data_IF_438052301821
#
_entry.id   IF_438052301821
#
_cell.length_a   1.000
_cell.length_b   1.000
_cell.length_c   1.000
_cell.angle_alpha   90.00
_cell.angle_beta   90.00
_cell.angle_gamma   90.00
#
_symmetry.space_group_name_H-M   'P 1'
#
loop_
_entity.id
_entity.type
_entity.pdbx_description
1 polymer ?
#
# COMPACT_ATOMS: atom_id res chain seq x y z
N UNK A 1 -31.52 -1.66 -5.67
CA UNK A 1 -30.17 -1.56 -7.02
C UNK A 1 -29.59 -3.00 -6.87
N UNK A 2 -29.56 -4.03 -7.56
CA UNK A 2 -29.21 -4.89 -7.76
C UNK A 2 -27.98 -5.66 -7.80
N UNK A 3 -27.56 -6.46 -7.61
CA UNK A 3 -26.24 -6.90 -7.65
C UNK A 3 -26.00 -7.31 -9.17
N UNK A 4 -27.21 -7.87 -9.97
CA UNK A 4 -26.97 -7.91 -11.34
C UNK A 4 -26.08 -6.95 -12.16
N UNK A 5 -26.45 -5.51 -11.99
CA UNK A 5 -25.63 -4.50 -12.96
C UNK A 5 -24.20 -4.46 -13.17
N UNK A 6 -23.52 -5.01 -12.40
CA UNK A 6 -21.99 -5.65 -12.00
C UNK A 6 -21.43 -6.40 -13.11
N UNK A 7 -22.58 -7.55 -13.15
CA UNK A 7 -22.38 -8.64 -13.60
C UNK A 7 -22.59 -8.25 -15.47
N UNK A 8 -23.76 -7.61 -15.35
CA UNK A 8 -23.99 -7.08 -16.79
C UNK A 8 -22.72 -5.72 -17.57
N UNK A 9 -22.29 -5.59 -16.68
CA UNK A 9 -20.86 -4.50 -17.27
C UNK A 9 -20.09 -5.31 -17.36
N UNK A 10 -19.77 -6.10 -16.38
CA UNK A 10 -18.30 -6.98 -16.66
C UNK A 10 -18.38 -7.63 -17.72
N UNK A 11 -19.43 -8.08 -18.33
CA UNK A 11 -19.64 -8.57 -19.13
C UNK A 11 -19.20 -7.86 -21.01
N UNK A 12 -19.60 -7.07 -20.85
CA UNK A 12 -19.40 -5.58 -21.31
C UNK A 12 -18.65 -4.74 -21.85
N UNK A 13 -17.46 -4.99 -20.43
CA UNK A 13 -16.30 -3.90 -20.57
C UNK A 13 -15.17 -4.74 -21.46
N UNK A 14 -14.82 -4.32 -21.67
CA UNK A 14 -13.09 -3.63 -22.74
C UNK A 14 -12.06 -3.22 -21.52
N UNK A 15 -12.15 -2.69 -20.31
CA UNK A 15 -11.53 -2.10 -19.73
C UNK A 15 -10.38 -2.95 -19.00
N UNK A 16 -9.40 -2.10 -19.00
CA UNK A 16 -8.06 -3.03 -18.62
C UNK A 16 -7.70 -3.14 -17.31
N UNK A 17 -8.08 -2.17 -16.10
CA UNK A 17 -7.76 -2.20 -15.27
C UNK A 17 -9.23 -1.61 -14.52
N UNK A 18 -9.21 -1.92 -12.80
CA UNK A 18 -10.50 -2.14 -11.99
C UNK A 18 -10.88 -0.63 -11.87
N UNK A 19 -9.53 0.39 -11.82
CA UNK A 19 -10.10 2.08 -12.09
C UNK A 19 -10.93 2.03 -13.28
N UNK A 20 -10.73 1.95 -14.43
CA UNK A 20 -11.61 1.93 -15.27
C UNK A 20 -12.69 1.02 -15.37
N UNK A 21 -12.91 0.03 -14.93
CA UNK A 21 -14.24 -0.30 -14.59
C UNK A 21 -14.79 0.14 -13.12
N UNK A 22 -14.44 0.51 -12.24
CA UNK A 22 -15.28 1.53 -11.49
C UNK A 22 -15.06 2.44 -12.34
N UNK A 23 -14.87 3.44 -13.07
CA UNK A 23 -15.31 4.76 -13.48
C UNK A 23 -16.71 4.31 -14.48
N UNK A 24 -16.99 3.04 -15.37
CA UNK A 24 -17.99 2.44 -15.73
C UNK A 24 -19.21 2.03 -15.45
N UNK A 25 -18.69 1.10 -13.59
CA UNK A 25 -19.93 1.36 -13.28
C UNK A 25 -20.71 3.09 -12.89
N UNK A 26 -20.01 3.51 -12.35
CA UNK A 26 -19.92 4.83 -11.75
C UNK A 26 -20.75 5.57 -13.07
N UNK A 27 -20.53 5.53 -13.87
CA UNK A 27 -21.32 6.29 -14.91
C UNK A 27 -22.68 5.74 -15.29
N UNK A 28 -22.69 4.58 -15.51
CA UNK A 28 -23.73 4.00 -15.87
C UNK A 28 -24.83 4.18 -14.68
N UNK A 29 -24.59 3.67 -13.52
CA UNK A 29 -25.59 4.02 -12.26
C UNK A 29 -26.01 5.47 -12.13
N UNK A 30 -24.99 6.43 -13.05
CA UNK A 30 -25.55 8.45 -12.37
C UNK A 30 -26.45 8.38 -13.94
N UNK A 31 -25.82 7.53 -15.28
CA UNK A 31 -26.81 7.78 -15.92
C UNK A 31 -28.17 7.27 -16.68
N UNK A 32 -28.19 5.99 -15.79
CA UNK A 32 -29.92 5.22 -15.68
C UNK A 32 -30.14 5.61 -14.58
N UNK A 33 -30.27 6.29 -13.63
CA UNK A 33 -31.14 6.71 -12.11
C UNK A 33 -30.99 8.49 -11.85
N UNK A 34 -31.80 8.86 -12.55
CA UNK A 34 -31.94 10.36 -12.17
C UNK A 34 -32.18 11.27 -10.67
N UNK A 35 -32.25 10.08 -9.90
CA UNK A 35 -32.14 9.99 -8.41
C UNK A 35 -31.00 10.27 -7.73
N UNK A 36 -30.21 9.50 -8.42
CA UNK A 36 -28.79 9.47 -7.40
C UNK A 36 -27.99 10.78 -7.66
N UNK A 37 -27.23 11.41 -7.00
CA UNK A 37 -26.62 12.50 -7.38
C UNK A 37 -24.94 12.26 -6.72
N UNK A 38 -24.79 11.44 -6.15
CA UNK A 38 -23.15 10.42 -6.16
C UNK A 38 -23.47 8.78 -6.27
N UNK A 39 -22.32 8.35 -6.62
CA UNK A 39 -21.83 7.27 -6.74
C UNK A 39 -20.10 6.81 -6.41
N UNK A 40 -20.04 5.67 -5.58
CA UNK A 40 -19.22 5.21 -4.97
C UNK A 40 -18.64 4.00 -4.89
N UNK A 41 -17.75 3.41 -5.95
CA UNK A 41 -17.78 2.43 -6.17
C UNK A 41 -15.96 2.04 -5.30
N UNK A 42 -15.95 0.47 -4.69
CA UNK A 42 -15.05 -0.29 -4.24
C UNK A 42 -14.52 -0.88 -4.75
N UNK A 43 -13.76 -1.61 -5.06
CA UNK A 43 -13.14 -2.58 -6.15
C UNK A 43 -12.07 -3.58 -5.42
N UNK A 44 -11.57 -4.47 -4.99
CA UNK A 44 -10.60 -5.35 -4.33
C UNK A 44 -9.87 -5.95 -5.58
N UNK A 45 -9.23 -6.40 -5.89
CA UNK A 45 -8.65 -7.73 -6.89
C UNK A 45 -7.52 -8.08 -6.66
N UNK A 46 -7.75 -9.05 -6.73
CA UNK A 46 -6.39 -10.54 -6.51
C UNK A 46 -5.42 -10.74 -7.17
N UNK A 47 -4.45 -10.97 -7.44
CA UNK A 47 -3.79 -11.28 -8.83
C UNK A 47 -4.03 -12.53 -8.67
N UNK A 48 -3.78 -13.05 -10.13
CA UNK A 48 -3.49 -14.56 -10.56
C UNK A 48 -2.66 -15.07 -11.41
N UNK A 49 -1.15 -15.40 -11.35
CA UNK A 49 -0.04 -15.47 -11.91
C UNK A 49 -0.49 -16.88 -12.74
N UNK A 50 -0.22 -17.11 -13.89
CA UNK A 50 0.06 -18.62 -14.70
C UNK A 50 0.81 -19.48 -14.40
N UNK A 51 0.58 -20.49 -13.96
CA UNK A 51 1.82 -21.67 -13.40
C UNK A 51 2.69 -21.71 -14.43
N UNK A 52 4.10 -21.76 -14.02
CA UNK A 52 5.62 -22.17 -14.76
C UNK A 52 5.42 -23.41 -14.62
N UNK A 53 5.47 -24.35 -15.12
CA UNK A 53 5.82 -25.98 -14.99
C UNK A 53 7.10 -26.47 -14.76
N UNK A 54 7.34 -27.45 -14.74
CA UNK A 54 8.80 -27.56 -14.38
C UNK A 54 9.64 -28.01 -15.82
N UNK A 55 9.52 -27.80 -16.96
CA UNK A 55 9.89 -27.29 -18.11
C UNK A 55 10.07 -26.27 -18.63
N UNK A 56 9.41 -24.82 -17.64
CA UNK A 56 9.43 -23.40 -17.68
C UNK A 56 8.53 -22.76 -18.69
N UNK A 57 7.49 -23.57 -18.83
CA UNK A 57 6.73 -23.27 -19.98
C UNK A 57 5.49 -22.68 -18.86
N UNK A 58 4.51 -21.51 -19.60
CA UNK A 58 3.60 -21.18 -18.69
C UNK A 58 2.45 -21.72 -19.79
N UNK A 59 1.47 -22.68 -18.16
CA UNK A 59 0.27 -23.41 -18.17
C UNK A 59 -0.55 -22.12 -19.27
N UNK A 60 -1.51 -22.69 -19.94
CA UNK A 60 -2.29 -21.41 -20.58
C UNK A 60 -3.68 -21.00 -20.02
N UNK A 61 -4.01 -22.16 -19.09
CA UNK A 61 -5.65 -22.10 -18.21
C UNK A 61 -5.27 -22.56 -16.94
N UNK A 62 -4.30 -22.84 -16.48
CA UNK A 62 -3.84 -23.13 -14.72
C UNK A 62 -3.21 -21.70 -14.15
N UNK A 63 -3.42 -21.24 -12.86
CA UNK A 63 -3.20 -20.00 -12.66
C UNK A 63 -2.85 -20.64 -11.17
N UNK A 64 -2.34 -19.28 -10.19
CA UNK A 64 -1.63 -19.41 -9.07
C UNK A 64 -1.92 -18.01 -8.07
N UNK A 65 -2.02 -18.05 -6.87
CA UNK A 65 -2.10 -16.99 -6.07
C UNK A 65 -0.40 -16.93 -5.62
N UNK A 66 0.34 -16.39 -5.57
CA UNK A 66 1.67 -16.48 -4.97
C UNK A 66 1.82 -15.25 -4.07
N UNK A 67 0.66 -14.37 -3.55
CA UNK A 67 1.14 -13.76 -2.19
C UNK A 67 -0.45 -13.47 -2.41
N UNK A 68 -0.63 -12.83 -0.92
CA UNK A 68 -2.29 -12.51 -0.17
C UNK A 68 -2.67 -10.88 -0.71
N UNK A 69 -1.39 -10.15 -1.63
CA UNK A 69 -1.21 -8.76 -1.54
C UNK A 69 -2.56 -8.37 -2.62
N UNK A 70 -3.20 -7.56 -2.39
CA UNK A 70 -4.81 -7.06 -2.65
C UNK A 70 -4.55 -5.50 -3.35
N UNK A 71 -5.01 -5.33 -4.53
CA UNK A 71 -5.15 -4.52 -5.22
C UNK A 71 -6.17 -3.51 -4.88
N UNK A 72 -6.17 -2.19 -5.08
CA UNK A 72 -7.33 -1.65 -4.01
C UNK A 72 -7.90 -0.21 -5.41
N UNK A 73 -9.25 -0.03 -5.59
CA UNK A 73 -9.56 0.99 -5.94
C UNK A 73 -10.62 1.50 -5.53
N UNK A 74 -11.05 2.88 -5.19
CA UNK A 74 -12.34 3.79 -5.10
C UNK A 74 -12.40 4.41 -5.56
N UNK A 75 -13.40 4.44 -6.81
CA UNK A 75 -13.78 5.50 -7.68
C UNK A 75 -15.05 6.19 -7.19
N UNK A 76 -15.09 7.51 -7.00
CA UNK A 76 -16.13 8.47 -6.93
C UNK A 76 -16.28 9.45 -7.97
N UNK A 77 -17.93 9.74 -8.19
CA UNK A 77 -18.14 10.69 -9.16
C UNK A 77 -19.37 11.32 -8.43
N UNK A 78 -19.46 12.38 -8.52
CA UNK A 78 -20.90 12.77 -8.52
C UNK A 78 -21.51 13.45 -9.89
N UNK A 79 -22.92 13.64 -9.95
CA UNK A 79 -23.42 13.85 -11.68
C UNK A 79 -22.86 14.45 -12.53
N UNK A 80 -22.42 15.59 -11.78
CA UNK A 80 -21.56 16.61 -12.72
C UNK A 80 -20.52 17.16 -12.62
N UNK A 81 -19.66 16.09 -11.49
CA UNK A 81 -18.39 16.49 -11.18
C UNK A 81 -17.02 15.45 -11.73
N UNK A 82 -15.88 15.79 -11.60
CA UNK A 82 -15.23 14.96 -12.16
C UNK A 82 -15.13 13.81 -11.19
N UNK A 83 -14.33 12.53 -11.54
CA UNK A 83 -13.81 11.82 -10.92
C UNK A 83 -12.96 11.59 -9.38
N UNK A 84 -12.93 11.59 -8.86
CA UNK A 84 -11.96 11.55 -7.60
C UNK A 84 -11.88 9.97 -7.61
N UNK A 85 -10.45 9.17 -8.13
CA UNK A 85 -9.80 8.17 -7.90
C UNK A 85 -8.89 8.15 -6.67
N UNK A 86 -9.16 7.59 -5.57
CA UNK A 86 -7.75 6.62 -4.83
C UNK A 86 -7.49 4.82 -5.29
N UNK A 87 -6.49 4.76 -5.60
CA UNK A 87 -5.53 3.32 -5.55
C UNK A 87 -4.59 2.96 -4.65
N UNK A 88 -4.67 1.64 -4.50
CA UNK A 88 -3.78 1.18 -3.33
C UNK A 88 -3.14 0.09 -3.67
N UNK A 89 -2.70 -0.56 -2.91
CA UNK A 89 -2.81 -2.00 -2.63
C UNK A 89 -2.45 -2.19 -0.58
N UNK A 90 -3.06 -3.28 -0.19
CA UNK A 90 -2.90 -3.92 1.10
C UNK A 90 -2.46 -5.15 0.91
N UNK A 91 -1.77 -5.78 2.33
CA UNK A 91 -1.44 -7.06 2.29
C UNK A 91 -0.04 -7.52 1.76
N UNK A 92 0.83 -6.41 1.32
CA UNK A 92 2.32 -6.45 0.74
C UNK A 92 2.61 -6.74 1.85
N UNK A 93 3.40 -8.12 2.09
CA UNK A 93 4.50 -8.44 3.53
C UNK A 93 5.31 -8.77 3.19
N UNK A 94 6.38 -7.53 3.66
CA UNK A 94 7.89 -7.45 3.33
C UNK A 94 8.49 -7.84 4.65
N UNK A 95 9.97 -8.61 4.69
CA UNK A 95 10.99 -8.30 5.80
C UNK A 95 11.80 -7.91 5.25
N UNK A 96 12.95 -7.23 6.06
CA UNK A 96 14.22 -7.37 5.63
C UNK A 96 14.77 -7.54 7.07
N UNK A 97 15.99 -8.78 7.31
CA UNK A 97 17.15 -9.45 8.76
C UNK A 97 17.91 -8.88 8.93
N UNK A 98 18.41 -7.32 8.39
CA UNK A 98 19.40 -6.90 9.29
C UNK A 98 19.53 -5.12 8.73
N UNK A 99 19.68 -3.84 8.72
CA UNK A 99 19.63 -2.71 8.01
C UNK A 99 18.25 -1.71 9.10
N UNK A 100 17.91 -2.49 9.79
CA UNK A 100 16.70 -1.75 11.02
C UNK A 100 17.45 -1.66 12.01
N UNK A 101 17.15 -0.52 12.49
CA UNK A 101 17.87 -0.09 13.76
C UNK A 101 16.16 0.51 14.74
N UNK A 102 16.36 0.79 15.97
CA UNK A 102 15.34 1.81 16.58
C UNK A 102 15.81 2.00 18.27
N UNK A 103 16.86 3.47 17.80
CA UNK A 103 17.60 3.69 19.21
C UNK A 103 16.95 5.72 19.44
N UNK A 104 17.50 5.83 20.79
CA UNK A 104 17.35 7.26 20.67
C UNK A 104 16.01 7.62 20.80
N UNK A 105 15.23 6.72 21.14
CA UNK A 105 13.62 6.98 21.92
C UNK A 105 13.62 7.78 22.95
N UNK A 106 12.66 8.18 23.29
CA UNK A 106 12.24 9.16 24.39
C UNK A 106 11.75 7.71 25.62
N UNK A 107 12.78 8.25 26.62
CA UNK A 107 12.72 6.89 27.82
C UNK A 107 12.18 7.98 29.02
N UNK A 108 10.88 7.24 29.55
CA UNK A 108 10.32 7.79 30.60
C UNK A 108 9.93 6.47 31.63
N UNK A 109 9.77 6.55 32.50
CA UNK A 109 9.09 5.82 33.70
C UNK A 109 8.60 4.25 33.29
N UNK A 110 7.77 3.83 31.96
CA UNK A 110 7.35 2.76 31.97
C UNK A 110 8.47 2.21 30.65
N UNK A 111 9.20 2.69 29.91
CA UNK A 111 10.26 2.05 29.64
C UNK A 111 11.09 0.95 29.79
N UNK A 112 10.36 -0.36 29.02
CA UNK A 112 11.58 -1.41 29.60
C UNK A 112 12.20 -1.40 27.81
N UNK A 113 12.05 -1.42 26.85
CA UNK A 113 11.82 -1.61 25.77
C UNK A 113 13.83 -1.20 25.55
N UNK A 114 14.41 -2.48 25.17
CA UNK A 114 16.10 -2.01 24.78
C UNK A 114 16.01 -1.56 23.67
N UNK A 115 17.25 -0.68 22.98
CA UNK A 115 17.67 -0.04 21.78
C UNK A 115 18.28 -1.30 21.40
N UNK A 116 18.15 -1.24 19.76
CA UNK A 116 18.56 -2.27 19.26
C UNK A 116 19.31 -1.46 18.04
N UNK A 117 20.51 -1.79 17.73
CA UNK A 117 20.94 -1.40 16.47
C UNK A 117 21.05 -1.84 15.43
N UNK A 118 20.83 -3.24 15.59
CA UNK A 118 20.07 -3.73 14.02
C UNK A 118 18.60 -4.91 14.64
N UNK A 119 18.11 -5.19 13.86
CA UNK A 119 16.76 -6.22 14.30
C UNK A 119 16.42 -6.36 12.72
N UNK A 120 15.19 -7.11 12.96
CA UNK A 120 14.00 -8.01 12.03
C UNK A 120 13.13 -6.74 12.27
N UNK A 121 12.88 -6.34 10.53
CA UNK A 121 12.09 -5.79 10.29
C UNK A 121 10.68 -5.97 9.40
N UNK A 122 9.54 -6.14 9.55
CA UNK A 122 8.63 -7.21 9.60
C UNK A 122 7.78 -6.38 8.93
N UNK A 123 6.55 -6.17 8.17
CA UNK A 123 5.41 -5.56 7.88
C UNK A 123 4.66 -5.92 7.04
N UNK A 124 3.21 -5.67 6.93
CA UNK A 124 2.42 -5.71 5.93
C UNK A 124 1.77 -4.42 5.81
N UNK A 125 2.11 -4.10 4.46
CA UNK A 125 2.12 -2.71 3.86
C UNK A 125 0.68 -2.68 3.14
N UNK A 126 0.01 -1.49 3.72
CA UNK A 126 -1.45 -1.14 2.99
C UNK A 126 -0.72 0.34 2.67
N UNK A 127 -0.92 0.60 1.03
CA UNK A 127 -0.65 1.75 0.42
C UNK A 127 -1.55 2.64 -0.12
N UNK A 128 -2.07 3.50 -0.24
CA UNK A 128 -3.35 4.22 -0.65
C UNK A 128 -2.60 5.23 -1.51
N UNK A 129 -3.10 6.09 -2.83
CA UNK A 129 -2.48 6.81 -3.43
C UNK A 129 -3.82 7.68 -3.97
N UNK A 130 -3.54 9.17 -3.59
CA UNK A 130 -4.88 9.57 -4.32
C UNK A 130 -4.29 10.86 -6.21
N UNK A 131 -5.26 10.12 -7.12
CA UNK A 131 -4.58 11.00 -8.43
C UNK A 131 -4.78 12.47 -8.30
N UNK A 132 -3.91 13.33 -9.19
CA UNK A 132 -4.51 14.45 -9.28
C UNK A 132 -5.55 14.94 -10.10
N UNK A 133 -6.33 15.51 -9.88
CA UNK A 133 -7.40 16.15 -10.47
C UNK A 133 -7.05 16.33 -12.38
N UNK A 134 -7.72 16.22 -13.19
CA UNK A 134 -7.68 16.33 -14.34
C UNK A 134 -6.18 15.28 -14.92
N UNK A 135 -5.76 14.89 -14.65
CA UNK A 135 -4.56 13.95 -14.80
C UNK A 135 -5.26 13.63 -16.19
N UNK A 136 -4.63 13.51 -17.46
CA UNK A 136 -5.07 13.29 -18.62
C UNK A 136 -4.58 11.45 -19.05
N UNK A 137 -5.14 10.75 -19.64
CA UNK A 137 -5.17 9.42 -19.87
C UNK A 137 -3.78 8.26 -18.48
N UNK A 138 -4.20 8.42 -17.61
CA UNK A 138 -3.75 7.57 -16.95
C UNK A 138 -3.30 6.06 -17.38
N UNK A 139 -2.58 5.62 -16.95
CA UNK A 139 -1.95 4.19 -17.11
C UNK A 139 -2.32 3.93 -16.22
N UNK A 140 -3.06 2.82 -15.45
CA UNK A 140 -3.13 2.58 -13.79
C UNK A 140 -2.58 1.21 -13.19
N UNK A 141 -2.63 0.44 -14.57
CA UNK A 141 -1.68 -0.31 -14.08
C UNK A 141 0.00 -0.33 -13.88
N UNK A 142 0.55 0.40 -15.26
CA UNK A 142 2.28 1.04 -14.88
C UNK A 142 2.01 1.59 -14.01
N UNK A 143 1.42 2.70 -12.96
CA UNK A 143 1.27 3.59 -12.19
C UNK A 143 1.36 2.69 -10.96
N UNK A 144 0.44 1.71 -10.71
CA UNK A 144 0.54 0.52 -9.65
C UNK A 144 1.89 -0.29 -9.68
N UNK A 145 2.32 -0.25 -10.63
CA UNK A 145 3.38 -1.19 -10.70
C UNK A 145 4.91 -0.34 -10.36
N UNK A 146 4.63 0.81 -10.85
CA UNK A 146 5.44 1.56 -10.78
C UNK A 146 5.56 1.92 -9.48
N UNK A 147 4.58 1.92 -8.72
CA UNK A 147 4.61 2.69 -7.32
C UNK A 147 5.32 1.22 -6.54
N UNK A 148 4.58 0.15 -6.71
CA UNK A 148 5.29 -0.80 -6.30
C UNK A 148 6.46 -1.26 -6.12
N UNK A 149 7.26 -0.88 -7.21
CA UNK A 149 8.48 -1.62 -7.63
C UNK A 149 9.33 0.03 -6.42
N UNK A 150 8.97 0.99 -6.13
CA UNK A 150 9.65 2.26 -6.11
C UNK A 150 9.08 1.97 -3.71
N UNK A 151 8.52 1.64 -3.71
CA UNK A 151 8.43 1.26 -2.20
C UNK A 151 9.30 -0.39 -1.52
N UNK A 152 9.52 -1.28 -2.54
CA UNK A 152 10.15 -2.36 -2.13
C UNK A 152 11.16 -1.84 -2.43
N UNK A 153 11.87 -1.30 -3.22
CA UNK A 153 13.32 -1.10 -3.43
C UNK A 153 13.46 -0.09 -2.70
N UNK A 154 12.70 0.59 -1.50
CA UNK A 154 12.91 1.63 -0.63
C UNK A 154 13.04 1.08 0.40
N UNK A 155 12.40 -0.24 1.04
CA UNK A 155 11.97 -0.86 1.90
C UNK A 155 13.72 -1.72 1.83
N UNK A 156 13.72 -2.45 0.48
CA UNK A 156 15.39 -3.11 0.40
C UNK A 156 16.73 -2.25 1.47
N UNK A 157 17.06 -1.09 0.07
CA UNK A 157 17.92 -0.57 0.25
C UNK A 157 18.02 -0.06 1.51
N UNK A 158 16.52 0.51 2.14
CA UNK A 158 16.65 2.04 2.98
C UNK A 158 17.47 1.34 4.22
N UNK A 159 18.89 2.03 5.03
CA UNK A 159 19.04 1.49 6.04
C UNK A 159 17.82 2.13 7.32
N UNK A 160 17.22 1.77 7.83
CA UNK A 160 15.82 1.84 8.25
C UNK A 160 16.00 2.59 9.96
N UNK A 161 15.99 4.13 10.32
CA UNK A 161 16.20 4.25 12.03
C UNK A 161 14.93 4.07 12.63
N UNK A 162 14.03 4.02 11.88
CA UNK A 162 12.45 3.67 12.43
C UNK A 162 11.59 3.48 10.94
N UNK A 163 10.51 3.05 11.66
CA UNK A 163 9.49 2.77 10.59
C UNK A 163 9.01 3.64 9.94
N UNK A 164 8.86 4.87 10.68
CA UNK A 164 8.36 6.22 10.41
C UNK A 164 9.61 6.69 9.28
N UNK A 165 10.72 6.98 9.67
CA UNK A 165 11.53 6.92 8.53
C UNK A 165 11.52 6.23 7.07
N UNK A 166 11.04 4.70 7.69
CA UNK A 166 11.27 3.95 6.26
C UNK A 166 10.12 4.49 5.93
N UNK A 167 9.08 4.75 5.74
CA UNK A 167 7.51 5.04 5.60
C UNK A 167 7.52 6.58 4.78
N UNK A 168 8.31 7.40 5.64
CA UNK A 168 8.33 8.67 4.72
C UNK A 168 9.12 8.86 3.65
N UNK A 169 10.24 7.94 3.65
CA UNK A 169 11.20 8.27 2.86
C UNK A 169 10.70 7.25 1.45
N UNK A 170 9.73 6.13 1.64
CA UNK A 170 8.98 5.90 0.65
C UNK A 170 7.79 6.67 0.13
N UNK A 171 7.23 7.24 0.51
CA UNK A 171 6.06 8.26 0.54
C UNK A 171 7.15 9.45 -0.19
N UNK A 172 7.92 10.06 0.05
CA UNK A 172 8.83 10.94 -0.74
C UNK A 172 9.19 10.72 -2.12
N UNK A 173 9.47 9.97 -2.00
CA UNK A 173 10.65 8.98 -2.94
C UNK A 173 9.16 8.62 -4.32
N UNK A 174 7.89 8.30 -3.76
CA UNK A 174 6.92 7.88 -4.88
C UNK A 174 6.37 8.68 -4.91
N UNK A 175 6.05 10.41 -4.20
CA UNK A 175 5.26 11.45 -5.06
C UNK A 175 6.45 12.29 -5.70
N UNK A 176 7.81 12.28 -5.48
CA UNK A 176 9.02 12.68 -6.31
C UNK A 176 8.74 12.28 -7.42
N UNK A 177 8.51 10.95 -7.86
CA UNK A 177 8.41 9.74 -9.40
C UNK A 177 7.38 9.78 -9.86
N UNK A 178 5.99 10.01 -8.94
CA UNK A 178 4.77 9.32 -10.04
C UNK A 178 4.36 10.80 -9.77
N UNK A 179 4.18 11.80 -10.71
CA UNK A 179 3.58 13.06 -11.15
C UNK A 179 1.97 12.65 -11.54
N UNK A 180 1.52 12.00 -11.17
CA UNK A 180 -0.03 11.43 -11.36
C UNK A 180 -1.23 11.47 -10.40
N UNK A 181 -0.13 11.83 -9.29
CA UNK A 181 -0.33 11.44 -7.65
C UNK A 181 -0.17 12.85 -6.62
N UNK A 182 -1.30 13.12 -5.60
CA UNK A 182 -1.19 14.17 -5.10
C UNK A 182 -0.91 13.80 -3.35
N UNK A 183 -1.44 12.85 -3.26
CA UNK A 183 -1.34 12.14 -1.90
C UNK A 183 -0.71 10.65 -2.00
N UNK A 184 -0.45 10.48 -0.85
CA UNK A 184 -0.12 8.88 -0.82
C UNK A 184 -0.55 8.65 0.89
N UNK A 185 -0.91 7.89 1.41
CA UNK A 185 -1.03 7.21 2.61
C UNK A 185 -1.24 5.73 3.01
N UNK A 186 -0.05 5.65 4.24
CA UNK A 186 0.56 3.90 4.51
C UNK A 186 0.08 3.77 5.57
N UNK A 187 -0.22 2.48 5.93
CA UNK A 187 -0.27 1.85 7.07
C UNK A 187 1.02 0.68 7.19
N UNK A 188 1.83 0.98 8.29
CA UNK A 188 2.71 -0.09 8.45
C UNK A 188 3.06 -0.82 9.75
N UNK A 189 1.69 -1.49 9.85
CA UNK A 189 1.99 -2.62 11.39
C UNK A 189 3.77 -3.05 11.37
N UNK A 190 4.20 -2.96 12.66
CA UNK A 190 5.45 -3.47 12.92
C UNK A 190 5.57 -5.23 13.19
N UNK A 191 5.64 -6.18 12.10
CA UNK A 191 5.03 -7.80 12.43
C UNK A 191 6.42 -8.29 13.36
N UNK A 192 6.29 -8.10 14.90
CA UNK A 192 7.51 -8.62 15.97
C UNK A 192 7.74 -10.07 15.65
N UNK A 193 9.07 -9.78 15.50
CA UNK A 193 9.90 -11.22 15.69
C UNK A 193 11.10 -11.10 16.96
N UNK A 194 10.47 -11.28 17.94
CA UNK A 194 11.78 -11.17 19.04
C UNK A 194 12.78 -12.13 19.41
N UNK A 195 13.89 -11.73 19.50
CA UNK A 195 15.18 -13.13 19.92
C UNK A 195 14.34 -13.70 21.34
N UNK A 196 15.04 -15.49 20.84
CA UNK A 196 14.69 -15.93 22.08
C UNK A 196 16.00 -16.11 22.74
N UNK A 197 15.37 -15.49 24.40
CA UNK A 197 16.33 -15.56 25.50
C UNK A 197 16.74 -16.82 25.76
N UNK A 198 17.46 -17.60 25.19
CA UNK A 198 18.02 -18.56 26.21
C UNK A 198 19.48 -19.16 27.30
N UNK A 199 19.10 -17.63 28.18
CA UNK A 199 20.16 -17.37 29.04
C UNK A 199 20.16 -18.34 30.43
N UNK A 200 18.29 -18.85 30.65
CA UNK A 200 18.50 -20.01 31.30
C UNK A 200 18.79 -21.39 31.26
N UNK A 201 19.07 -21.33 29.89
CA UNK A 201 19.80 -23.14 29.58
C UNK A 201 21.36 -22.90 29.15
N UNK A 202 21.70 -21.44 29.60
CA UNK A 202 23.24 -21.23 29.36
C UNK A 202 23.76 -21.28 28.20
N UNK A 203 22.93 -20.70 27.21
CA UNK A 203 23.20 -21.12 26.16
C UNK A 203 23.12 -19.31 25.76
N UNK A 204 23.31 -18.63 24.44
CA UNK A 204 23.51 -17.18 23.60
C UNK A 204 22.74 -17.18 22.63
N UNK A 205 22.04 -16.66 22.36
CA UNK A 205 21.44 -16.43 21.36
C UNK A 205 22.03 -14.85 20.36
N UNK A 206 22.93 -15.71 19.50
CA UNK A 206 23.83 -14.91 18.82
C UNK A 206 22.64 -14.02 17.53
N UNK A 207 21.51 -13.92 17.45
CA UNK A 207 20.57 -12.97 16.72
C UNK A 207 20.24 -13.95 15.70
N UNK A 208 19.86 -15.29 15.96
CA UNK A 208 19.62 -16.67 15.11
C UNK A 208 18.11 -16.93 15.04
N UNK A 209 18.29 -16.83 16.31
CA UNK A 209 16.47 -17.55 16.82
C UNK A 209 15.47 -16.60 16.80
N UNK A 210 14.49 -16.45 16.64
CA UNK A 210 13.51 -15.57 16.46
C UNK A 210 12.08 -16.20 16.62
N UNK A 211 11.39 -15.42 17.56
CA UNK A 211 9.98 -15.41 18.17
C UNK A 211 9.15 -14.65 17.39
N UNK A 212 8.18 -15.20 16.09
CA UNK A 212 7.15 -14.34 15.49
C UNK A 212 5.80 -14.12 16.77
N UNK A 213 5.43 -13.04 16.84
CA UNK A 213 4.82 -12.39 17.69
C UNK A 213 3.29 -11.59 16.68
N UNK A 214 2.65 -12.58 16.93
CA UNK A 214 1.01 -12.15 16.28
C UNK A 214 0.39 -11.04 17.23
N UNK A 215 0.55 -10.66 18.53
CA UNK A 215 -0.22 -9.68 19.21
C UNK A 215 0.59 -9.17 20.18
N UNK A 216 0.97 -8.02 20.90
CA UNK A 216 0.23 -6.82 20.02
C UNK A 216 1.01 -6.22 18.99
N UNK A 217 1.17 -5.39 17.80
CA UNK A 217 1.69 -5.21 16.63
C UNK A 217 1.67 -3.24 17.14
N UNK A 218 3.38 -2.85 17.25
CA UNK A 218 2.89 -1.23 16.81
C UNK A 218 2.49 -1.00 15.43
N UNK A 219 1.57 0.28 15.18
CA UNK A 219 0.98 0.26 14.31
C UNK A 219 1.08 2.11 13.65
N UNK A 220 1.63 1.56 12.71
CA UNK A 220 2.26 3.52 11.94
C UNK A 220 1.72 3.92 11.24
N UNK A 221 1.36 5.04 10.79
CA UNK A 221 0.88 5.64 9.98
C UNK A 221 1.04 6.83 9.03
N UNK A 222 1.14 7.15 8.19
CA UNK A 222 1.64 8.49 7.28
C UNK A 222 0.69 8.87 6.20
N UNK A 223 0.24 9.91 6.42
CA UNK A 223 -0.08 10.60 4.94
C UNK A 223 0.91 11.89 4.42
N UNK A 224 1.45 11.58 3.18
CA UNK A 224 2.27 12.75 2.78
C UNK A 224 1.10 13.46 1.63
N UNK A 225 1.61 14.56 1.49
CA UNK A 225 0.95 15.32 0.23
C UNK A 225 1.72 15.98 -0.37
N UNK A 226 1.77 16.19 -2.06
CA UNK A 226 2.76 17.39 -2.52
C UNK A 226 2.35 19.04 -2.27
N UNK A 227 3.34 19.82 -1.66
CA UNK A 227 2.91 20.83 -1.35
C UNK A 227 2.18 22.01 -2.45
N UNK A 228 1.39 22.03 -1.55
CA UNK A 228 0.79 23.40 -2.67
C UNK A 228 1.50 24.51 -3.01
N UNK A 229 1.58 24.96 -4.38
CA UNK A 229 2.27 26.34 -4.82
C UNK A 229 1.07 27.47 -4.73
N UNK A 230 0.12 27.35 -4.03
CA UNK A 230 -1.00 28.44 -3.37
C UNK A 230 -0.67 28.45 -1.94
N UNK A 231 -0.09 29.28 -1.80
CA UNK A 231 -0.28 30.04 -0.34
C UNK A 231 1.44 30.08 0.42
N UNK A 232 2.25 31.60 -0.04
CA UNK A 232 2.79 32.30 1.20
C UNK A 232 2.16 32.70 1.97
N UNK A 233 1.98 32.04 2.96
CA UNK A 233 1.86 32.43 4.46
C UNK A 233 3.15 33.15 4.52
N UNK A 234 2.85 34.59 4.70
CA UNK A 234 3.62 35.41 4.97
C UNK A 234 3.77 35.36 6.78
N UNK A 235 5.00 35.17 7.23
CA UNK A 235 4.90 35.38 8.20
C UNK A 235 4.82 36.58 9.00
N UNK A 236 4.39 37.66 9.39
CA UNK A 236 4.41 38.71 9.91
C UNK A 236 3.74 38.49 11.71
N UNK A 237 4.83 38.82 11.83
CA UNK A 237 4.78 38.87 13.64
C UNK A 237 4.56 37.89 14.71
#
# INVERSE_FOLDING_TARGET
MGQKVIYYLAQRTSTKSIEDFGKHLVNYLLEHHSQISTVYVDIESKAWSHIVTSNKVRHPTSFIQTSNEVQLTTVKRSRHGSFSIVSGLKDLKIMKTANSSFVNFYRGSLTTLTESTDRLFGTSVQALWTYEDGSALIDFDQTRQQIRSLMIDVFAEHESESVQHTLYDMGKLILNNVKSISKIHFTMPNLHCLPVDLTRFGEENINEIFMPIDEPHGYVQCALTRSSSKGSFLSKI
#
